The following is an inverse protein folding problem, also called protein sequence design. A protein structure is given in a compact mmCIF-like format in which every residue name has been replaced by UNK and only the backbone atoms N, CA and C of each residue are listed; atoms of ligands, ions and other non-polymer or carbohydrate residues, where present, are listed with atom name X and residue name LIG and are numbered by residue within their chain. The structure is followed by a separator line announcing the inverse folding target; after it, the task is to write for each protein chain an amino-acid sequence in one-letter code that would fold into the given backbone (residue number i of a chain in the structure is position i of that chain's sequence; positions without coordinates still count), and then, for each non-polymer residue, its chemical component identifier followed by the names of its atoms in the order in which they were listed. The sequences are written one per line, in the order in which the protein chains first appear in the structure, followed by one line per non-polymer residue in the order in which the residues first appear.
data_IF_902078591213
#
_entry.id   IF_902078591213
#
_cell.length_a   1.000
_cell.length_b   1.000
_cell.length_c   1.000
_cell.angle_alpha   90.00
_cell.angle_beta   90.00
_cell.angle_gamma   90.00
#
_symmetry.space_group_name_H-M   'P 1'
#
loop_
_entity.id
_entity.type
_entity.pdbx_description
1 polymer ?
2 non-polymer ?
3 water ?
#
# COMPACT_ATOMS: atom_id res chain seq x y z
N UNK A 1 -11.92 11.68 21.89
CA UNK A 1 -12.27 11.84 20.44
C UNK A 1 -11.08 11.56 19.54
N UNK A 2 -10.71 12.55 18.74
CA UNK A 2 -9.60 12.40 17.80
C UNK A 2 -8.25 12.80 18.40
N UNK A 3 -8.29 13.39 19.59
CA UNK A 3 -7.11 14.03 20.20
C UNK A 3 -6.44 13.17 21.29
N UNK A 4 -5.16 12.89 21.10
CA UNK A 4 -4.34 12.21 22.11
C UNK A 4 -3.47 13.23 22.85
N UNK A 5 -3.53 13.19 24.17
CA UNK A 5 -2.71 14.04 25.04
C UNK A 5 -1.23 13.67 24.88
N UNK A 6 -0.34 14.67 24.75
CA UNK A 6 1.09 14.39 24.60
C UNK A 6 1.69 13.54 25.73
N UNK A 7 1.13 13.66 26.93
CA UNK A 7 1.61 12.89 28.09
C UNK A 7 1.27 11.39 27.99
N UNK A 8 0.39 11.03 27.05
CA UNK A 8 0.01 9.63 26.84
C UNK A 8 1.01 8.89 25.95
N UNK A 9 1.98 9.63 25.40
CA UNK A 9 2.94 9.06 24.46
C UNK A 9 4.36 9.07 25.00
N UNK A 10 5.09 8.01 24.67
CA UNK A 10 6.50 7.90 24.97
C UNK A 10 7.27 7.66 23.67
N UNK A 11 8.23 8.53 23.37
CA UNK A 11 9.07 8.38 22.19
C UNK A 11 10.24 7.46 22.50
N UNK A 12 10.28 6.32 21.82
CA UNK A 12 11.27 5.29 22.14
C UNK A 12 12.51 5.37 21.26
N UNK A 13 12.30 5.35 19.94
CA UNK A 13 13.39 5.38 18.97
C UNK A 13 12.87 5.62 17.55
N UNK A 14 13.68 6.30 16.75
CA UNK A 14 13.37 6.50 15.34
C UNK A 14 13.45 5.16 14.60
N UNK A 15 12.45 4.88 13.78
CA UNK A 15 12.39 3.62 13.02
C UNK A 15 12.43 3.82 11.52
N UNK A 16 12.47 5.09 11.09
CA UNK A 16 12.58 5.43 9.68
C UNK A 16 12.00 6.78 9.31
N UNK A 17 12.09 7.12 8.04
CA UNK A 17 11.55 8.36 7.49
C UNK A 17 10.58 8.08 6.34
N UNK A 18 9.55 8.91 6.25
CA UNK A 18 8.55 8.79 5.18
C UNK A 18 8.78 9.81 4.08
N UNK A 21 7.53 13.56 8.20
CA UNK A 21 8.70 12.81 7.75
C UNK A 21 9.14 11.71 8.71
N UNK A 22 9.55 12.10 9.91
CA UNK A 22 10.15 11.19 10.87
C UNK A 22 9.11 10.25 11.50
N UNK A 23 9.51 8.99 11.70
CA UNK A 23 8.63 7.99 12.30
C UNK A 23 9.33 7.33 13.49
N UNK A 24 8.65 7.30 14.62
CA UNK A 24 9.20 6.72 15.85
C UNK A 24 8.38 5.53 16.32
N UNK A 25 9.07 4.52 16.85
CA UNK A 25 8.43 3.56 17.71
C UNK A 25 8.16 4.29 19.02
N UNK A 26 6.95 4.11 19.54
CA UNK A 26 6.57 4.68 20.82
C UNK A 26 5.67 3.76 21.61
N UNK A 27 5.29 4.22 22.81
CA UNK A 27 4.29 3.55 23.62
C UNK A 27 3.12 4.48 23.91
N UNK A 28 1.92 3.92 23.85
CA UNK A 28 0.69 4.64 24.17
C UNK A 28 0.21 4.17 25.54
N UNK A 29 0.08 5.11 26.48
CA UNK A 29 -0.22 4.80 27.88
C UNK A 29 0.73 3.73 28.46
N UNK A 30 2.02 3.89 28.15
CA UNK A 30 3.11 3.04 28.67
C UNK A 30 3.03 1.52 28.40
N UNK A 31 1.98 1.08 27.71
CA UNK A 31 1.71 -0.35 27.55
C UNK A 31 1.81 -0.83 26.10
N UNK A 32 1.23 -0.06 25.18
CA UNK A 32 1.05 -0.51 23.81
C UNK A 32 2.00 0.15 22.83
N UNK A 33 2.62 -0.67 21.98
CA UNK A 33 3.46 -0.18 20.92
C UNK A 33 2.62 0.55 19.87
N UNK A 34 3.12 1.72 19.46
CA UNK A 34 2.50 2.53 18.41
C UNK A 34 3.58 3.13 17.53
N UNK A 35 3.21 3.46 16.30
CA UNK A 35 4.08 4.21 15.42
C UNK A 35 3.65 5.67 15.43
N UNK A 36 4.59 6.54 15.77
CA UNK A 36 4.31 7.97 15.88
C UNK A 36 4.91 8.70 14.69
N UNK A 37 4.04 9.30 13.89
CA UNK A 37 4.43 9.96 12.66
C UNK A 37 4.39 11.46 12.85
N UNK A 38 5.56 12.08 12.98
CA UNK A 38 5.67 13.54 13.05
C UNK A 38 5.92 14.14 11.67
N UNK A 39 5.21 15.22 11.35
CA UNK A 39 5.38 15.93 10.07
C UNK A 39 6.80 16.51 9.93
N UNK A 51 -9.14 18.39 9.28
CA UNK A 51 -10.34 17.59 9.10
C UNK A 51 -10.12 16.33 8.25
N UNK A 52 -8.98 16.28 7.57
CA UNK A 52 -8.59 15.09 6.81
C UNK A 52 -8.33 13.92 7.77
N UNK A 53 -7.87 14.25 8.97
CA UNK A 53 -7.61 13.26 10.02
C UNK A 53 -8.90 12.64 10.54
N UNK A 54 -9.97 13.42 10.57
CA UNK A 54 -11.29 12.96 11.00
C UNK A 54 -11.82 11.89 10.06
N UNK A 55 -11.68 12.13 8.76
CA UNK A 55 -12.04 11.16 7.73
C UNK A 55 -11.19 9.90 7.88
N UNK A 56 -9.89 10.10 8.09
CA UNK A 56 -8.93 8.99 8.24
C UNK A 56 -9.25 8.03 9.37
N UNK A 57 -9.68 8.56 10.51
CA UNK A 57 -10.00 7.71 11.67
C UNK A 57 -11.25 6.88 11.46
N UNK A 58 -12.19 7.41 10.68
CA UNK A 58 -13.41 6.71 10.32
C UNK A 58 -13.12 5.50 9.41
N UNK A 59 -11.96 5.53 8.76
CA UNK A 59 -11.54 4.44 7.88
C UNK A 59 -10.95 3.28 8.68
N UNK A 60 -11.85 2.39 9.11
CA UNK A 60 -11.47 1.26 9.94
C UNK A 60 -11.68 -0.06 9.21
N UNK A 61 -10.57 -0.74 8.94
CA UNK A 61 -10.59 -2.06 8.30
C UNK A 61 -9.35 -2.83 8.76
N UNK A 62 -9.48 -4.16 8.98
CA UNK A 62 -8.34 -4.96 9.45
C UNK A 62 -7.13 -5.02 8.50
N UNK A 63 -7.29 -4.59 7.25
CA UNK A 63 -6.20 -4.58 6.29
C UNK A 63 -5.75 -3.17 5.94
N UNK A 64 -6.17 -2.22 6.78
CA UNK A 64 -5.68 -0.85 6.72
C UNK A 64 -4.97 -0.55 8.04
N UNK A 65 -3.79 0.05 7.95
CA UNK A 65 -3.07 0.51 9.13
C UNK A 65 -3.91 1.58 9.82
N UNK A 66 -4.28 1.31 11.06
CA UNK A 66 -5.24 2.16 11.76
C UNK A 66 -4.60 3.41 12.34
N UNK A 67 -5.23 4.56 12.08
CA UNK A 67 -4.88 5.80 12.76
C UNK A 67 -5.66 5.86 14.06
N UNK A 68 -4.93 5.90 15.17
CA UNK A 68 -5.52 5.88 16.52
C UNK A 68 -5.90 7.24 17.06
N UNK A 69 -5.23 8.27 16.58
CA UNK A 69 -5.48 9.63 17.04
C UNK A 69 -4.43 10.61 16.59
N UNK A 70 -4.69 11.90 16.85
CA UNK A 70 -3.75 12.96 16.51
C UNK A 70 -3.34 13.67 17.79
N UNK A 71 -2.04 13.91 17.94
CA UNK A 71 -1.55 14.71 19.04
C UNK A 71 -1.39 16.16 18.58
N UNK A 72 -2.36 16.99 18.96
CA UNK A 72 -2.40 18.39 18.52
C UNK A 72 -1.50 19.29 19.36
N UNK A 73 -1.44 19.00 20.66
CA UNK A 73 -0.72 19.85 21.62
C UNK A 73 0.78 19.55 21.59
N UNK A 74 1.33 19.51 20.38
CA UNK A 74 2.74 19.24 20.15
C UNK A 74 3.18 19.88 18.84
N UNK A 75 4.40 20.39 18.80
CA UNK A 75 4.96 20.99 17.60
C UNK A 75 6.25 20.26 17.21
N UNK A 76 6.27 19.67 16.00
CA UNK A 76 5.14 19.63 15.08
C UNK A 76 4.14 18.56 15.49
N UNK A 77 2.88 18.71 15.06
CA UNK A 77 1.83 17.74 15.40
C UNK A 77 2.16 16.35 14.86
N UNK A 78 1.75 15.32 15.60
CA UNK A 78 1.95 13.96 15.13
C UNK A 78 0.72 13.08 15.14
N UNK A 79 0.79 12.03 14.32
CA UNK A 79 -0.28 11.08 14.16
C UNK A 79 0.16 9.77 14.81
N UNK A 80 -0.76 9.11 15.48
CA UNK A 80 -0.46 7.88 16.21
C UNK A 80 -1.12 6.70 15.50
N UNK A 81 -0.28 5.79 15.02
CA UNK A 81 -0.72 4.67 14.20
C UNK A 81 -0.53 3.31 14.86
N UNK A 82 -1.29 2.34 14.36
CA UNK A 82 -1.09 0.93 14.64
C UNK A 82 0.36 0.55 14.31
N UNK A 83 1.01 -0.15 15.23
CA UNK A 83 2.40 -0.57 15.02
C UNK A 83 2.49 -1.88 14.27
N UNK A 84 3.23 -1.86 13.18
CA UNK A 84 3.43 -3.01 12.31
C UNK A 84 4.88 -3.47 12.44
N UNK A 85 5.07 -4.59 13.12
CA UNK A 85 6.39 -5.01 13.60
C UNK A 85 7.41 -5.38 12.52
N UNK A 86 6.93 -5.79 11.35
CA UNK A 86 7.85 -6.26 10.30
C UNK A 86 8.13 -5.23 9.21
N UNK A 87 7.68 -4.00 9.42
CA UNK A 87 8.06 -2.88 8.56
C UNK A 87 7.44 -2.94 7.17
N UNK A 88 8.11 -2.30 6.21
CA UNK A 88 7.60 -2.13 4.86
C UNK A 88 7.55 -3.45 4.10
N UNK A 89 6.50 -3.63 3.30
CA UNK A 89 6.36 -4.85 2.49
C UNK A 89 7.50 -4.99 1.48
N UNK A 90 7.87 -3.87 0.84
CA UNK A 90 9.01 -3.83 -0.07
C UNK A 90 10.27 -4.42 0.59
N UNK A 91 10.62 -3.89 1.77
CA UNK A 91 11.78 -4.37 2.53
C UNK A 91 11.66 -5.83 2.90
N UNK A 92 10.47 -6.23 3.32
CA UNK A 92 10.20 -7.58 3.83
C UNK A 92 10.29 -8.63 2.73
N UNK A 93 9.78 -8.28 1.55
CA UNK A 93 9.90 -9.14 0.38
C UNK A 93 11.36 -9.39 0.01
N UNK A 94 12.14 -8.31 0.00
CA UNK A 94 13.55 -8.38 -0.38
C UNK A 94 14.40 -9.17 0.63
N UNK A 95 14.15 -8.96 1.92
CA UNK A 95 14.89 -9.65 2.97
C UNK A 95 14.50 -11.12 3.10
N UNK A 96 13.25 -11.44 2.78
CA UNK A 96 12.76 -12.81 2.88
C UNK A 96 12.74 -13.54 1.52
N UNK A 97 13.30 -12.90 0.49
CA UNK A 97 13.34 -13.46 -0.86
C UNK A 97 13.88 -14.89 -0.87
N UNK A 98 13.17 -15.78 -1.53
CA UNK A 98 13.57 -17.19 -1.62
C UNK A 98 12.85 -18.08 -0.63
N UNK A 99 12.12 -17.46 0.30
CA UNK A 99 11.39 -18.21 1.34
C UNK A 99 9.89 -18.29 1.08
N UNK A 100 9.42 -17.63 0.03
CA UNK A 100 8.00 -17.50 -0.27
C UNK A 100 7.44 -18.54 -1.21
N UNK A 101 6.37 -19.20 -0.76
CA UNK A 101 5.55 -20.01 -1.64
C UNK A 101 4.55 -19.10 -2.35
N UNK A 102 4.14 -19.49 -3.56
CA UNK A 102 3.20 -18.70 -4.36
C UNK A 102 1.91 -18.39 -3.59
N UNK A 103 1.44 -19.37 -2.83
CA UNK A 103 0.19 -19.25 -2.07
C UNK A 103 0.24 -18.14 -1.02
N UNK A 104 1.42 -17.95 -0.43
CA UNK A 104 1.66 -16.88 0.54
C UNK A 104 1.65 -15.52 -0.14
N UNK A 105 2.29 -15.45 -1.31
CA UNK A 105 2.34 -14.21 -2.09
C UNK A 105 0.94 -13.78 -2.54
N UNK A 106 0.13 -14.76 -2.94
CA UNK A 106 -1.28 -14.53 -3.28
C UNK A 106 -2.04 -13.94 -2.08
N UNK A 107 -1.85 -14.55 -0.91
CA UNK A 107 -2.45 -14.07 0.34
C UNK A 107 -2.10 -12.63 0.64
N UNK A 108 -0.85 -12.25 0.37
CA UNK A 108 -0.41 -10.85 0.53
C UNK A 108 -1.16 -9.91 -0.41
N UNK A 109 -1.36 -10.34 -1.65
CA UNK A 109 -2.14 -9.56 -2.60
C UNK A 109 -3.61 -9.45 -2.18
N UNK A 110 -4.13 -10.55 -1.64
CA UNK A 110 -5.50 -10.61 -1.15
C UNK A 110 -5.70 -9.62 0.00
N UNK A 111 -4.74 -9.60 0.94
CA UNK A 111 -4.75 -8.65 2.05
C UNK A 111 -4.92 -7.23 1.52
N UNK A 112 -4.01 -6.83 0.64
CA UNK A 112 -3.99 -5.47 0.07
C UNK A 112 -5.29 -5.18 -0.66
N UNK A 113 -5.76 -6.14 -1.46
CA UNK A 113 -6.99 -5.97 -2.22
C UNK A 113 -8.20 -5.73 -1.32
N UNK A 114 -8.23 -6.39 -0.17
CA UNK A 114 -9.32 -6.23 0.79
C UNK A 114 -9.34 -4.82 1.37
N UNK A 115 -8.15 -4.32 1.73
CA UNK A 115 -7.99 -2.95 2.20
C UNK A 115 -8.40 -1.95 1.13
N UNK A 116 -7.92 -2.18 -0.10
CA UNK A 116 -8.23 -1.32 -1.23
C UNK A 116 -9.70 -1.32 -1.64
N UNK A 117 -10.36 -2.47 -1.52
CA UNK A 117 -11.80 -2.58 -1.79
C UNK A 117 -12.60 -1.73 -0.78
N UNK A 118 -12.15 -1.73 0.48
CA UNK A 118 -12.74 -0.89 1.51
C UNK A 118 -12.61 0.59 1.17
N UNK A 119 -11.40 1.01 0.81
CA UNK A 119 -11.14 2.41 0.40
C UNK A 119 -11.98 2.82 -0.80
N UNK A 120 -12.01 1.94 -1.81
CA UNK A 120 -12.84 2.14 -3.01
C UNK A 120 -14.31 2.39 -2.63
N UNK A 121 -14.83 1.54 -1.76
CA UNK A 121 -16.21 1.64 -1.31
C UNK A 121 -16.45 2.91 -0.50
N UNK A 122 -15.38 3.38 0.17
CA UNK A 122 -15.44 4.59 0.98
C UNK A 122 -15.12 5.87 0.20
N UNK A 123 -14.95 5.73 -1.12
CA UNK A 123 -14.59 6.85 -2.02
C UNK A 123 -13.29 7.54 -1.61
N UNK A 124 -12.27 6.73 -1.36
CA UNK A 124 -10.95 7.22 -1.02
C UNK A 124 -9.96 6.68 -2.04
N UNK A 125 -9.25 7.58 -2.71
CA UNK A 125 -8.19 7.21 -3.62
C UNK A 125 -6.87 7.21 -2.85
N UNK A 126 -6.12 6.12 -2.94
CA UNK A 126 -4.81 6.06 -2.28
C UNK A 126 -3.82 7.04 -2.90
N UNK A 127 -3.64 6.94 -4.22
CA UNK A 127 -2.78 7.82 -5.04
C UNK A 127 -1.30 7.42 -5.10
N UNK A 128 -0.86 6.60 -4.15
CA UNK A 128 0.54 6.17 -4.11
C UNK A 128 0.65 4.73 -3.63
N UNK A 129 -0.19 3.85 -4.17
CA UNK A 129 -0.18 2.45 -3.78
C UNK A 129 1.06 1.77 -4.35
N UNK A 130 1.89 1.24 -3.46
CA UNK A 130 3.09 0.51 -3.81
C UNK A 130 3.47 -0.37 -2.61
N UNK A 131 4.33 -1.36 -2.83
CA UNK A 131 4.75 -2.23 -1.74
C UNK A 131 5.42 -1.43 -0.61
N UNK A 132 6.14 -0.36 -0.98
CA UNK A 132 6.80 0.52 -0.01
C UNK A 132 5.81 1.18 0.96
N UNK A 133 4.54 1.27 0.53
CA UNK A 133 3.48 1.88 1.33
C UNK A 133 2.52 0.87 1.95
N UNK A 134 2.92 -0.39 1.96
CA UNK A 134 2.23 -1.42 2.71
C UNK A 134 3.12 -1.88 3.86
N UNK A 135 2.50 -2.32 4.94
CA UNK A 135 3.25 -2.76 6.12
C UNK A 135 2.92 -4.20 6.49
N UNK A 136 3.86 -4.85 7.15
CA UNK A 136 3.76 -6.27 7.51
C UNK A 136 3.62 -6.44 9.02
N UNK A 137 2.61 -7.17 9.44
CA UNK A 137 2.32 -7.32 10.86
C UNK A 137 2.48 -8.74 11.35
N UNK A 138 1.70 -9.09 12.37
CA UNK A 138 1.73 -10.43 12.95
C UNK A 138 1.16 -11.45 11.97
N UNK A 139 1.77 -12.63 11.94
CA UNK A 139 1.41 -13.72 11.04
C UNK A 139 1.52 -13.33 9.56
N UNK A 140 2.42 -12.40 9.27
CA UNK A 140 2.69 -11.93 7.89
C UNK A 140 1.50 -11.19 7.24
N UNK A 141 0.57 -10.71 8.07
CA UNK A 141 -0.55 -9.91 7.56
C UNK A 141 -0.02 -8.63 6.88
N UNK A 142 -0.57 -8.31 5.72
CA UNK A 142 -0.21 -7.08 5.01
C UNK A 142 -1.33 -6.07 5.16
N UNK A 143 -0.96 -4.83 5.50
CA UNK A 143 -1.93 -3.75 5.59
C UNK A 143 -1.49 -2.56 4.77
N UNK A 144 -2.47 -1.88 4.17
CA UNK A 144 -2.23 -0.71 3.36
C UNK A 144 -2.03 0.49 4.28
N UNK A 145 -1.04 1.31 3.95
CA UNK A 145 -0.68 2.47 4.77
C UNK A 145 -0.66 3.75 3.96
N UNK A 146 -0.62 4.89 4.64
CA UNK A 146 -0.42 6.20 4.02
C UNK A 146 -1.48 6.57 2.98
N UNK A 147 -2.69 6.05 3.18
CA UNK A 147 -3.84 6.44 2.37
C UNK A 147 -4.34 7.81 2.84
N UNK A 167 6.40 9.18 -8.72
CA UNK A 167 6.30 7.73 -8.65
C UNK A 167 5.68 7.14 -9.92
N UNK A 168 6.31 7.42 -11.05
CA UNK A 168 5.79 7.03 -12.37
C UNK A 168 5.62 5.51 -12.56
N UNK A 169 6.47 4.72 -11.89
CA UNK A 169 6.49 3.28 -12.09
C UNK A 169 5.20 2.60 -11.61
N UNK A 170 4.40 3.33 -10.83
CA UNK A 170 3.14 2.83 -10.30
C UNK A 170 1.94 3.59 -10.86
N UNK A 171 2.20 4.59 -11.70
CA UNK A 171 1.15 5.47 -12.21
C UNK A 171 0.50 4.95 -13.49
N UNK A 172 -0.82 5.04 -13.57
CA UNK A 172 -1.56 4.73 -14.78
C UNK A 172 -1.30 5.81 -15.84
N UNK A 173 -1.52 5.48 -17.14
CA UNK A 173 -1.31 6.45 -18.24
C UNK A 173 -2.03 7.78 -18.04
N UNK A 174 -3.26 7.74 -17.56
CA UNK A 174 -4.05 8.95 -17.34
C UNK A 174 -3.56 9.78 -16.15
N UNK A 175 -2.88 9.13 -15.21
CA UNK A 175 -2.29 9.83 -14.07
C UNK A 175 -1.02 10.56 -14.48
N UNK A 176 -0.03 9.85 -15.03
CA UNK A 176 1.25 10.48 -15.36
C UNK A 176 1.16 11.51 -16.49
N UNK A 177 0.09 11.44 -17.28
CA UNK A 177 -0.13 12.40 -18.37
C UNK A 177 -1.01 13.59 -17.97
N UNK A 178 -2.07 13.31 -17.19
CA UNK A 178 -3.10 14.32 -16.95
C UNK A 178 -3.54 14.45 -15.49
N UNK A 179 -2.92 13.67 -14.60
CA UNK A 179 -3.22 13.68 -13.16
C UNK A 179 -4.68 13.30 -12.88
N UNK A 180 -5.19 12.35 -13.67
CA UNK A 180 -6.57 11.88 -13.57
C UNK A 180 -6.66 10.68 -12.63
N UNK A 181 -6.88 10.96 -11.34
CA UNK A 181 -6.95 9.90 -10.33
C UNK A 181 -8.36 9.34 -10.17
N UNK A 182 -8.43 8.06 -9.80
CA UNK A 182 -9.68 7.36 -9.51
C UNK A 182 -9.30 6.08 -8.80
N UNK A 183 -10.29 5.34 -8.31
CA UNK A 183 -10.01 4.00 -7.79
C UNK A 183 -9.40 3.12 -8.90
N UNK A 184 -9.71 3.42 -10.16
CA UNK A 184 -9.15 2.67 -11.30
C UNK A 184 -7.67 2.97 -11.55
N UNK A 185 -7.22 4.17 -11.19
CA UNK A 185 -5.79 4.46 -11.24
C UNK A 185 -5.07 3.73 -10.10
N UNK A 186 -5.76 3.61 -8.95
CA UNK A 186 -5.26 2.77 -7.85
C UNK A 186 -5.17 1.30 -8.27
N UNK A 187 -6.11 0.86 -9.10
CA UNK A 187 -6.11 -0.53 -9.60
C UNK A 187 -4.84 -0.81 -10.40
N UNK A 188 -4.49 0.12 -11.30
CA UNK A 188 -3.22 0.04 -12.03
C UNK A 188 -2.06 -0.15 -11.05
N UNK A 189 -1.97 0.73 -10.07
CA UNK A 189 -0.92 0.67 -9.05
C UNK A 189 -0.92 -0.71 -8.36
N UNK A 190 -2.11 -1.22 -8.03
CA UNK A 190 -2.25 -2.54 -7.41
C UNK A 190 -1.70 -3.67 -8.29
N UNK A 191 -1.83 -3.53 -9.60
CA UNK A 191 -1.25 -4.48 -10.55
C UNK A 191 0.27 -4.48 -10.45
N UNK A 192 0.84 -3.27 -10.37
CA UNK A 192 2.28 -3.15 -10.16
C UNK A 192 2.71 -3.74 -8.81
N UNK A 193 1.92 -3.46 -7.76
CA UNK A 193 2.16 -4.06 -6.44
C UNK A 193 2.09 -5.59 -6.47
N UNK A 194 1.12 -6.14 -7.20
CA UNK A 194 1.04 -7.60 -7.39
C UNK A 194 2.34 -8.11 -7.96
N UNK A 195 2.87 -7.38 -8.94
CA UNK A 195 4.12 -7.72 -9.60
C UNK A 195 5.29 -7.67 -8.61
N UNK A 196 5.33 -6.61 -7.81
CA UNK A 196 6.31 -6.48 -6.72
C UNK A 196 6.25 -7.68 -5.79
N UNK A 197 5.06 -8.03 -5.35
CA UNK A 197 4.86 -9.17 -4.45
C UNK A 197 5.33 -10.49 -5.06
N UNK A 198 4.82 -10.83 -6.25
CA UNK A 198 5.21 -12.09 -6.90
C UNK A 198 6.65 -12.15 -7.40
N UNK A 199 7.29 -10.99 -7.60
CA UNK A 199 8.73 -10.95 -7.94
C UNK A 199 9.62 -10.82 -6.71
N UNK A 200 9.01 -10.94 -5.53
CA UNK A 200 9.71 -10.88 -4.24
C UNK A 200 10.52 -9.60 -4.08
N UNK A 201 9.88 -8.47 -4.38
CA UNK A 201 10.48 -7.16 -4.11
C UNK A 201 11.40 -6.59 -5.16
N UNK A 202 11.40 -7.17 -6.36
CA UNK A 202 12.08 -6.54 -7.49
C UNK A 202 11.52 -5.15 -7.76
N UNK A 203 12.37 -4.27 -8.30
CA UNK A 203 11.97 -2.94 -8.72
C UNK A 203 11.38 -3.01 -10.12
N UNK A 204 10.12 -2.57 -10.30
CA UNK A 204 9.51 -2.56 -11.64
C UNK A 204 10.26 -1.64 -12.60
N UNK A 205 10.31 -2.04 -13.87
CA UNK A 205 11.02 -1.29 -14.92
C UNK A 205 12.40 -0.82 -14.45
N UNK A 206 13.18 -1.75 -13.91
CA UNK A 206 14.50 -1.44 -13.36
C UNK A 206 15.50 -1.22 -14.50
N UNK A 208 14.63 1.93 -15.27
CA UNK A 208 14.48 2.94 -16.31
C UNK A 208 14.04 4.28 -15.75
N UNK A 209 14.31 5.35 -16.51
CA UNK A 209 13.96 6.71 -16.10
C UNK A 209 12.45 6.94 -16.21
N UNK A 210 11.98 8.00 -15.55
CA UNK A 210 10.57 8.40 -15.61
C UNK A 210 10.09 8.59 -17.04
N UNK A 211 10.88 9.31 -17.83
CA UNK A 211 10.57 9.57 -19.24
C UNK A 211 10.47 8.27 -20.05
N UNK A 212 11.33 7.30 -19.72
CA UNK A 212 11.34 6.01 -20.42
C UNK A 212 10.15 5.13 -20.03
N UNK A 213 9.77 5.15 -18.75
CA UNK A 213 8.59 4.40 -18.29
C UNK A 213 7.31 4.98 -18.89
N UNK A 214 7.22 6.31 -18.93
CA UNK A 214 6.11 6.99 -19.60
C UNK A 214 6.00 6.50 -21.04
N UNK A 215 7.11 6.50 -21.77
CA UNK A 215 7.08 6.13 -23.18
C UNK A 215 6.88 4.62 -23.40
N UNK A 216 7.35 3.79 -22.46
CA UNK A 216 7.08 2.35 -22.47
C UNK A 216 5.59 2.07 -22.36
N UNK A 217 4.99 2.60 -21.29
CA UNK A 217 3.58 2.38 -20.98
C UNK A 217 2.68 2.98 -22.06
N UNK A 218 3.01 4.19 -22.49
CA UNK A 218 2.25 4.90 -23.55
C UNK A 218 2.11 4.07 -24.82
N UNK A 219 3.08 3.20 -25.09
CA UNK A 219 3.14 2.43 -26.33
C UNK A 219 2.65 0.98 -26.22
N UNK A 220 2.33 0.54 -25.01
CA UNK A 220 1.77 -0.80 -24.81
C UNK A 220 2.63 -1.78 -24.05
N UNK A 221 3.87 -1.39 -23.72
CA UNK A 221 4.77 -2.24 -22.94
C UNK A 221 4.19 -2.53 -21.56
N UNK A 222 4.32 -3.78 -21.13
CA UNK A 222 3.87 -4.22 -19.81
C UNK A 222 4.92 -5.09 -19.13
N UNK A 223 4.94 -5.03 -17.80
CA UNK A 223 5.85 -5.85 -17.00
C UNK A 223 5.66 -7.33 -17.32
N UNK A 224 6.77 -8.02 -17.55
CA UNK A 224 6.74 -9.45 -17.84
C UNK A 224 6.34 -10.24 -16.59
N UNK A 225 5.90 -11.48 -16.79
CA UNK A 225 5.41 -12.32 -15.71
C UNK A 225 6.55 -12.78 -14.78
N UNK A 226 6.37 -12.58 -13.45
CA UNK A 226 7.31 -13.14 -12.48
C UNK A 226 7.17 -14.66 -12.39
N UNK A 227 8.28 -15.35 -12.11
CA UNK A 227 8.34 -16.80 -12.09
C UNK A 227 7.23 -17.42 -11.24
N UNK A 228 7.01 -16.83 -10.06
CA UNK A 228 6.09 -17.39 -9.08
C UNK A 228 4.62 -17.05 -9.35
N UNK A 229 4.38 -16.17 -10.31
CA UNK A 229 3.02 -15.85 -10.73
C UNK A 229 2.55 -16.86 -11.76
N UNK A 230 1.39 -17.46 -11.49
CA UNK A 230 0.77 -18.38 -12.44
C UNK A 230 0.23 -17.64 -13.65
N UNK A 231 -0.07 -18.39 -14.72
CA UNK A 231 -0.73 -17.85 -15.89
C UNK A 231 -1.99 -17.07 -15.49
N UNK A 232 -2.74 -17.62 -14.53
CA UNK A 232 -3.97 -16.97 -14.08
C UNK A 232 -3.72 -15.64 -13.36
N UNK A 233 -2.75 -15.63 -12.45
CA UNK A 233 -2.38 -14.41 -11.73
C UNK A 233 -1.91 -13.32 -12.70
N UNK A 234 -1.14 -13.71 -13.72
CA UNK A 234 -0.61 -12.74 -14.68
C UNK A 234 -1.70 -12.10 -15.54
N UNK A 235 -2.76 -12.84 -15.82
CA UNK A 235 -3.87 -12.26 -16.57
C UNK A 235 -4.64 -11.26 -15.71
N UNK A 236 -4.78 -11.55 -14.41
CA UNK A 236 -5.32 -10.57 -13.45
C UNK A 236 -4.45 -9.31 -13.44
N UNK A 237 -3.13 -9.47 -13.35
CA UNK A 237 -2.20 -8.33 -13.41
C UNK A 237 -2.44 -7.50 -14.67
N UNK A 238 -2.44 -8.15 -15.84
CA UNK A 238 -2.64 -7.46 -17.11
C UNK A 238 -3.97 -6.73 -17.23
N UNK A 239 -5.00 -7.25 -16.57
CA UNK A 239 -6.30 -6.61 -16.52
C UNK A 239 -6.26 -5.31 -15.71
N UNK A 240 -5.37 -5.27 -14.73
CA UNK A 240 -5.12 -4.05 -13.95
C UNK A 240 -4.40 -3.00 -14.79
N UNK A 241 -3.70 -3.46 -15.84
CA UNK A 241 -2.91 -2.56 -16.68
C UNK A 241 -3.53 -2.22 -18.04
N UNK A 242 -4.84 -2.33 -18.15
CA UNK A 242 -5.53 -1.86 -19.37
C UNK A 242 -5.35 -0.36 -19.51
N UNK A 243 -5.09 0.10 -20.74
CA UNK A 243 -4.86 1.52 -21.01
C UNK A 243 -6.01 2.39 -20.46
N UNK A 244 -7.24 1.97 -20.74
CA UNK A 244 -8.43 2.70 -20.31
C UNK A 244 -8.85 2.28 -18.90
N UNK A 245 -9.05 3.27 -18.00
CA UNK A 245 -9.51 2.99 -16.63
C UNK A 245 -10.81 2.21 -16.62
N UNK A 246 -11.65 2.47 -17.62
CA UNK A 246 -12.94 1.79 -17.72
C UNK A 246 -12.82 0.30 -18.07
N UNK A 247 -11.66 -0.12 -18.59
CA UNK A 247 -11.42 -1.52 -18.91
C UNK A 247 -10.77 -2.30 -17.76
N UNK A 248 -10.36 -1.59 -16.71
CA UNK A 248 -9.77 -2.22 -15.53
C UNK A 248 -10.87 -2.63 -14.57
N UNK A 249 -10.69 -3.77 -13.88
CA UNK A 249 -11.70 -4.16 -12.89
C UNK A 249 -11.62 -3.29 -11.64
N UNK A 250 -12.76 -3.08 -11.00
CA UNK A 250 -12.79 -2.41 -9.70
C UNK A 250 -12.23 -3.35 -8.64
N UNK A 251 -11.79 -2.81 -7.51
CA UNK A 251 -11.27 -3.64 -6.43
C UNK A 251 -12.27 -4.67 -5.92
N UNK A 252 -13.56 -4.33 -5.96
CA UNK A 252 -14.62 -5.26 -5.59
C UNK A 252 -14.55 -6.52 -6.46
N UNK A 253 -14.34 -6.32 -7.76
CA UNK A 253 -14.26 -7.45 -8.70
C UNK A 253 -12.95 -8.22 -8.52
N UNK A 254 -11.85 -7.50 -8.39
CA UNK A 254 -10.55 -8.11 -8.12
C UNK A 254 -10.57 -9.00 -6.88
N UNK A 255 -11.27 -8.55 -5.85
CA UNK A 255 -11.34 -9.28 -4.60
C UNK A 255 -12.03 -10.64 -4.78
N UNK A 256 -13.12 -10.65 -5.55
CA UNK A 256 -13.80 -11.90 -5.90
C UNK A 256 -12.88 -12.84 -6.67
N UNK A 257 -12.13 -12.29 -7.63
CA UNK A 257 -11.21 -13.06 -8.45
C UNK A 257 -10.04 -13.63 -7.64
N UNK A 258 -9.46 -12.81 -6.78
CA UNK A 258 -8.35 -13.26 -5.94
C UNK A 258 -8.77 -14.30 -4.90
N UNK A 259 -9.97 -14.13 -4.34
CA UNK A 259 -10.53 -15.09 -3.39
C UNK A 259 -10.92 -16.43 -4.03
N UNK A 260 -11.22 -16.39 -5.33
CA UNK A 260 -11.67 -17.59 -6.05
C UNK A 260 -10.53 -18.55 -6.41
N UNK A 261 -9.29 -18.12 -6.21
CA UNK A 261 -8.13 -18.95 -6.52
C UNK A 261 -7.86 -20.00 -5.44
#
# INVERSE_FOLDING_TARGET
GSVIDPSELTFVQEIGSGQFGLVHLGYWLNKDKVAIKTIREGAMSEEDFIEEAEVMMKLSHPKLVQLYGVCLEQAPICLVFEFMEHGCLSDYLRTQRGLFAAETLLGMCLDVCEGMAYLEEASVIHRDLAARNCLVGENQVIKVSDFGMTRFVLDDQYTSSTGTKFPVKWASPEVFSFSRYSSKSDVWSFGVLMWEVFSEGKIPYENRSNSEVVEDISTGFRLYKPRLASTHVYQIMNHCWKERPEDRPAFSRLLRQLAAIAASGL
#
